data_IF_708298844367
#
_entry.id   IF_708298844367
#
_cell.length_a   1.000
_cell.length_b   1.000
_cell.length_c   1.000
_cell.angle_alpha   90.00
_cell.angle_beta   90.00
_cell.angle_gamma   90.00
#
_symmetry.space_group_name_H-M   'P 1'
#
loop_
_entity.id
_entity.type
_entity.pdbx_description
1 polymer ?
#
# COMPACT_ATOMS: atom_id res chain seq x y z
N UNK A 1 97.63 24.10 -32.23
CA UNK A 1 96.92 23.27 -31.43
C UNK A 1 95.49 24.18 -31.41
N UNK A 2 95.15 23.85 -32.34
CA UNK A 2 93.37 24.23 -32.67
C UNK A 2 92.00 23.97 -31.98
N UNK A 3 91.51 24.07 -30.76
CA UNK A 3 90.46 23.01 -30.67
C UNK A 3 89.05 23.17 -31.42
N UNK A 4 89.15 22.43 -31.83
CA UNK A 4 87.34 22.38 -33.22
C UNK A 4 86.25 22.42 -31.62
N UNK A 5 85.39 23.35 -31.35
CA UNK A 5 83.99 23.53 -30.57
C UNK A 5 83.09 22.73 -31.40
N UNK A 6 82.26 22.09 -30.68
CA UNK A 6 81.48 21.15 -31.46
C UNK A 6 79.94 21.80 -30.27
N UNK A 7 79.37 22.69 -31.41
CA UNK A 7 77.88 22.92 -31.55
C UNK A 7 76.92 21.91 -31.32
N UNK A 8 76.14 21.53 -29.74
CA UNK A 8 75.09 20.25 -30.03
C UNK A 8 73.71 21.34 -30.75
N UNK A 9 73.28 21.02 -31.44
CA UNK A 9 71.81 21.29 -31.84
C UNK A 9 70.68 20.65 -31.16
N UNK A 10 69.82 21.51 -29.79
CA UNK A 10 69.02 21.25 -29.62
C UNK A 10 67.70 21.17 -30.23
N UNK A 11 67.08 19.90 -30.62
CA UNK A 11 65.79 19.95 -31.27
C UNK A 11 64.61 20.27 -30.10
N UNK A 12 64.27 21.44 -30.76
CA UNK A 12 62.71 21.42 -29.63
C UNK A 12 61.50 21.24 -30.77
N UNK A 13 61.07 19.80 -29.65
CA UNK A 13 60.20 19.46 -29.75
C UNK A 13 58.84 19.94 -29.56
N UNK A 14 58.14 20.60 -30.26
CA UNK A 14 56.68 21.28 -30.61
C UNK A 14 56.04 20.45 -30.42
N UNK A 15 55.55 20.12 -28.99
CA UNK A 15 54.10 19.98 -29.21
C UNK A 15 53.02 20.50 -29.21
N UNK A 16 52.24 19.98 -30.23
CA UNK A 16 51.07 20.07 -31.09
C UNK A 16 50.04 20.20 -30.06
N UNK A 17 49.72 21.05 -29.78
CA UNK A 17 48.36 21.60 -28.92
C UNK A 17 47.08 20.81 -29.95
N UNK A 18 46.51 19.78 -29.44
CA UNK A 18 45.40 19.25 -30.01
C UNK A 18 44.45 20.16 -29.65
N UNK A 19 43.57 20.73 -31.09
CA UNK A 19 42.41 21.69 -30.96
C UNK A 19 41.22 20.18 -30.78
N UNK A 20 41.03 20.43 -28.97
CA UNK A 20 39.31 20.14 -29.06
C UNK A 20 38.17 20.38 -29.97
N UNK A 21 37.85 19.57 -30.05
CA UNK A 21 36.73 20.05 -31.58
C UNK A 21 35.66 20.42 -30.93
N UNK A 22 35.44 22.02 -31.30
CA UNK A 22 34.07 22.39 -30.53
C UNK A 22 32.93 21.92 -31.27
N UNK A 23 32.83 21.02 -31.98
CA UNK A 23 31.99 19.82 -32.84
C UNK A 23 31.51 18.81 -31.34
N UNK A 24 32.14 18.70 -30.73
CA UNK A 24 32.25 17.45 -29.69
C UNK A 24 31.35 18.29 -28.62
N UNK A 25 31.09 19.10 -28.12
CA UNK A 25 30.45 19.96 -27.67
C UNK A 25 29.11 20.58 -27.78
N UNK A 26 28.98 20.37 -29.11
CA UNK A 26 27.45 20.49 -29.56
C UNK A 26 26.54 19.43 -29.75
N UNK A 27 27.28 18.18 -30.40
CA UNK A 27 27.10 16.84 -30.13
C UNK A 27 26.63 16.52 -28.64
N UNK A 28 27.52 16.61 -27.88
CA UNK A 28 27.05 16.35 -26.04
C UNK A 28 25.79 17.16 -25.93
N UNK A 29 25.20 18.45 -26.28
CA UNK A 29 24.38 18.92 -25.52
C UNK A 29 23.39 18.33 -26.31
N UNK A 30 23.15 18.41 -28.08
CA UNK A 30 22.01 17.67 -28.16
C UNK A 30 21.39 16.44 -27.87
N UNK A 31 22.74 15.56 -27.54
CA UNK A 31 22.23 14.01 -26.85
C UNK A 31 21.79 14.04 -25.77
N UNK A 32 22.12 15.15 -24.63
CA UNK A 32 21.80 15.81 -23.50
C UNK A 32 19.92 15.83 -24.31
N UNK A 33 19.66 16.73 -24.69
CA UNK A 33 18.24 17.44 -24.92
C UNK A 33 17.75 16.25 -25.79
N UNK A 34 17.90 15.21 -26.67
CA UNK A 34 17.59 14.20 -27.07
C UNK A 34 17.14 13.26 -25.90
N UNK A 35 18.16 12.87 -25.05
CA UNK A 35 17.99 12.24 -24.18
C UNK A 35 16.84 12.50 -22.95
N UNK A 36 16.68 13.69 -22.92
CA UNK A 36 15.42 14.27 -22.19
C UNK A 36 13.94 14.56 -22.98
N UNK A 37 14.17 14.84 -23.75
CA UNK A 37 13.23 14.62 -24.30
C UNK A 37 12.12 13.06 -24.30
N UNK A 38 13.55 12.06 -24.58
CA UNK A 38 12.79 10.95 -25.21
C UNK A 38 12.79 10.47 -23.37
N UNK A 39 13.08 10.91 -22.01
CA UNK A 39 12.99 10.36 -20.95
C UNK A 39 11.39 11.10 -20.55
N UNK A 40 10.70 12.70 -20.98
CA UNK A 40 9.86 13.18 -21.25
C UNK A 40 8.96 12.51 -21.39
N UNK A 41 8.84 12.27 -22.96
CA UNK A 41 7.94 11.04 -23.44
C UNK A 41 7.49 9.95 -22.90
N UNK A 42 8.81 9.13 -22.40
CA UNK A 42 8.35 8.00 -21.55
C UNK A 42 7.98 7.74 -20.41
N UNK A 43 8.18 9.06 -19.73
CA UNK A 43 7.37 9.64 -18.17
C UNK A 43 5.87 10.17 -18.71
N UNK A 44 5.45 10.47 -19.75
CA UNK A 44 4.24 11.14 -20.28
C UNK A 44 3.50 9.81 -20.73
N UNK A 45 4.37 9.15 -21.25
CA UNK A 45 3.49 7.23 -21.76
C UNK A 45 3.45 6.84 -20.55
N UNK A 46 4.24 6.26 -19.72
CA UNK A 46 3.76 5.76 -18.18
C UNK A 46 2.70 6.19 -17.38
N UNK A 47 3.08 7.83 -16.93
CA UNK A 47 1.70 8.25 -16.86
C UNK A 47 0.48 8.77 -17.56
N UNK A 48 0.52 8.09 -18.74
CA UNK A 48 -0.72 8.45 -19.86
C UNK A 48 -2.31 8.17 -19.27
N UNK A 49 -2.39 7.13 -18.62
CA UNK A 49 -3.97 7.05 -17.94
C UNK A 49 -4.29 7.63 -16.69
N UNK A 50 -2.99 8.17 -15.96
CA UNK A 50 -3.45 9.20 -14.72
C UNK A 50 -3.23 10.46 -15.31
N UNK A 51 -2.72 11.09 -16.02
CA UNK A 51 -2.89 12.02 -16.85
C UNK A 51 -4.13 12.37 -17.55
N UNK A 52 -4.62 11.26 -18.36
CA UNK A 52 -5.71 11.43 -19.04
C UNK A 52 -7.32 11.62 -17.88
N UNK A 53 -7.20 10.70 -17.19
CA UNK A 53 -7.97 11.08 -15.71
C UNK A 53 -7.61 12.60 -14.78
N UNK A 54 -6.69 13.09 -14.90
CA UNK A 54 -6.68 14.30 -14.65
C UNK A 54 -6.67 15.24 -15.30
N UNK A 55 -7.05 15.33 -16.50
CA UNK A 55 -7.80 16.14 -17.31
C UNK A 55 -8.74 16.15 -17.84
N UNK A 56 -9.62 14.69 -17.22
CA UNK A 56 -10.96 14.95 -17.52
C UNK A 56 -11.80 15.27 -16.48
N UNK A 57 -11.32 15.82 -14.87
CA UNK A 57 -11.46 16.91 -14.02
C UNK A 57 -12.18 17.80 -14.51
N UNK A 58 -11.12 18.75 -15.72
CA UNK A 58 -11.85 19.94 -16.17
C UNK A 58 -12.71 20.14 -17.07
N UNK A 59 -13.44 18.97 -17.80
CA UNK A 59 -14.35 18.82 -18.38
C UNK A 59 -15.65 18.68 -17.47
N UNK A 60 -15.45 18.34 -16.62
CA UNK A 60 -16.51 17.83 -15.37
C UNK A 60 -16.73 18.84 -14.24
N UNK A 61 -18.11 19.64 -14.34
CA UNK A 61 -18.44 20.87 -13.40
C UNK A 61 -18.36 20.16 -11.90
N UNK A 62 -19.09 19.02 -11.88
CA UNK A 62 -18.66 18.00 -10.42
C UNK A 62 -17.52 17.67 -10.04
N UNK A 63 -16.50 17.42 -10.84
CA UNK A 63 -15.41 17.18 -10.27
C UNK A 63 -14.41 18.87 -10.24
N UNK A 64 -14.93 20.18 -10.82
CA UNK A 64 -14.02 21.09 -10.86
C UNK A 64 -14.23 21.65 -9.05
N UNK A 65 -14.98 21.21 -8.22
CA UNK A 65 -14.97 21.67 -6.59
C UNK A 65 -14.29 20.68 -5.79
N UNK A 66 -13.59 19.88 -6.15
CA UNK A 66 -12.35 18.68 -5.20
C UNK A 66 -11.35 20.06 -5.36
N UNK A 67 -10.52 19.67 -3.90
CA UNK A 67 -9.23 20.77 -3.88
C UNK A 67 -8.28 20.20 -4.68
N UNK A 68 -7.40 20.63 -4.76
CA UNK A 68 -6.41 20.24 -5.55
C UNK A 68 -5.41 18.84 -5.15
N UNK A 69 -5.15 19.22 -3.47
CA UNK A 69 -4.79 17.96 -3.40
C UNK A 69 -5.82 16.88 -3.33
N UNK A 70 -6.90 16.51 -3.51
CA UNK A 70 -7.78 15.29 -3.29
C UNK A 70 -7.47 14.81 -4.96
N UNK A 71 -7.19 15.96 -5.80
CA UNK A 71 -7.55 15.45 -7.25
C UNK A 71 -5.74 14.33 -7.48
N UNK A 72 -4.77 14.96 -6.79
CA UNK A 72 -3.32 14.49 -7.09
C UNK A 72 -3.74 13.20 -6.76
N UNK A 73 -4.40 13.14 -5.26
CA UNK A 73 -5.00 11.72 -4.62
C UNK A 73 -5.60 10.24 -5.26
N UNK A 74 -6.82 11.64 -6.28
CA UNK A 74 -7.50 10.64 -6.81
C UNK A 74 -6.71 9.87 -8.05
N UNK A 75 -5.76 10.89 -8.99
CA UNK A 75 -5.08 10.36 -10.45
C UNK A 75 -4.02 8.95 -9.44
N UNK A 76 -3.12 9.38 -8.31
CA UNK A 76 -3.16 8.18 -7.62
C UNK A 76 -3.39 6.93 -7.59
N UNK A 77 -4.17 7.15 -7.06
CA UNK A 77 -5.44 5.79 -6.69
C UNK A 77 -5.65 5.42 -7.96
N UNK A 78 -6.10 5.80 -9.43
CA UNK A 78 -6.28 5.35 -10.69
C UNK A 78 -5.43 5.12 -11.13
N UNK A 79 -3.59 5.48 -10.74
CA UNK A 79 -2.87 4.92 -11.23
C UNK A 79 -2.48 3.60 -10.79
N UNK A 80 -2.47 3.45 -9.12
CA UNK A 80 -2.42 2.34 -9.13
C UNK A 80 -3.27 0.97 -8.92
N UNK A 81 -4.49 1.42 -9.50
CA UNK A 81 -5.83 0.40 -9.78
C UNK A 81 -5.32 -0.12 -11.30
N UNK A 82 -4.83 0.72 -12.62
CA UNK A 82 -4.81 0.65 -13.57
C UNK A 82 -3.82 -0.62 -13.68
N UNK A 83 -2.91 -0.92 -12.73
CA UNK A 83 -1.12 -1.12 -12.44
C UNK A 83 -1.42 -2.21 -11.67
N UNK A 84 -3.03 -2.55 -10.91
CA UNK A 84 -3.62 -3.88 -10.32
C UNK A 84 -4.57 -4.52 -11.10
N UNK A 85 -5.15 -4.27 -12.41
CA UNK A 85 -5.96 -4.81 -13.03
C UNK A 85 -5.97 -6.22 -12.91
N UNK A 86 -7.01 -7.09 -12.72
CA UNK A 86 -7.37 -8.57 -12.83
C UNK A 86 -7.35 -8.54 -11.01
N UNK A 87 -6.53 -7.84 -10.40
CA UNK A 87 -6.57 -8.34 -8.91
C UNK A 87 -7.75 -7.91 -8.19
N UNK A 88 -7.88 -8.73 -6.89
CA UNK A 88 -9.25 -8.22 -6.04
C UNK A 88 -9.30 -6.95 -5.35
N UNK A 89 -10.03 -5.94 -5.43
CA UNK A 89 -10.06 -4.87 -4.51
C UNK A 89 -11.15 -4.90 -3.49
N UNK A 90 -10.57 -4.45 -2.21
CA UNK A 90 -11.61 -4.72 -1.35
C UNK A 90 -11.08 -2.89 -0.34
N UNK A 91 -11.96 -2.67 0.47
CA UNK A 91 -11.45 -1.67 1.52
C UNK A 91 -11.72 -2.13 3.19
N UNK A 92 -11.42 -1.59 3.64
CA UNK A 92 -11.68 -1.64 5.55
C UNK A 92 -12.55 -0.30 6.21
N UNK A 93 -13.21 -0.61 6.97
CA UNK A 93 -13.90 0.18 7.76
C UNK A 93 -13.95 -0.21 9.34
N UNK A 94 -14.79 0.84 9.66
CA UNK A 94 -15.31 0.83 11.28
C UNK A 94 -16.36 1.57 11.95
N UNK A 95 -16.06 1.85 13.18
CA UNK A 95 -17.72 2.71 13.63
C UNK A 95 -17.06 4.50 13.05
N UNK A 96 -16.13 4.69 12.16
CA UNK A 96 -15.62 5.86 11.87
C UNK A 96 -16.49 6.18 11.05
N UNK A 97 -16.73 5.65 9.82
CA UNK A 97 -17.19 5.74 8.27
C UNK A 97 -18.55 5.73 9.04
N UNK A 98 -19.52 5.59 10.20
CA UNK A 98 -20.56 5.62 10.43
C UNK A 98 -21.50 4.68 10.11
N UNK A 99 -22.90 5.24 9.44
CA UNK A 99 -23.89 4.58 8.46
C UNK A 99 -23.25 3.88 7.32
N UNK A 100 -23.08 2.81 6.86
CA UNK A 100 -22.55 2.66 5.87
C UNK A 100 -23.83 1.82 4.72
N UNK A 101 -24.51 2.03 3.44
CA UNK A 101 -25.55 1.87 2.92
C UNK A 101 -25.06 1.00 1.60
N UNK A 102 -24.56 -0.26 2.50
CA UNK A 102 -23.76 -1.32 1.75
C UNK A 102 -24.69 -2.21 0.04
N UNK A 103 -25.65 -1.63 -0.13
CA UNK A 103 -26.66 -1.66 -1.47
C UNK A 103 -25.59 -0.72 -2.34
N UNK A 104 -25.13 0.30 -2.17
CA UNK A 104 -24.08 0.94 -2.80
C UNK A 104 -22.78 0.00 -2.92
N UNK A 105 -22.45 0.08 -2.14
CA UNK A 105 -20.91 -0.69 -2.10
C UNK A 105 -20.47 -1.53 -3.10
N UNK A 106 -20.42 -1.14 -4.67
CA UNK A 106 -20.36 -2.32 -5.20
C UNK A 106 -18.47 -2.22 -5.83
N UNK A 107 -18.47 -0.68 -6.61
CA UNK A 107 -17.55 0.04 -7.14
C UNK A 107 -16.78 0.80 -6.94
N UNK A 108 -15.29 0.70 -6.93
CA UNK A 108 -14.34 2.11 -7.18
C UNK A 108 -14.85 2.42 -8.19
N UNK A 109 -14.93 4.05 -8.30
CA UNK A 109 -15.07 4.94 -9.64
C UNK A 109 -15.68 4.14 -11.03
N UNK A 110 -16.86 3.56 -10.28
CA UNK A 110 -17.72 2.93 -11.60
C UNK A 110 -16.75 1.92 -12.55
N UNK A 111 -15.48 1.82 -12.39
CA UNK A 111 -14.93 0.56 -13.01
C UNK A 111 -14.25 -0.33 -12.20
N UNK A 112 -14.18 -0.57 -10.90
CA UNK A 112 -13.26 -1.60 -10.49
C UNK A 112 -13.97 -2.19 -9.61
N UNK A 113 -15.02 -3.17 -9.57
CA UNK A 113 -15.19 -3.83 -8.20
C UNK A 113 -14.87 -4.24 -7.37
N UNK A 114 -15.40 -4.03 -5.90
CA UNK A 114 -15.09 -4.42 -4.31
C UNK A 114 -15.44 -5.72 -4.68
N UNK A 115 -14.74 -6.84 -4.36
CA UNK A 115 -14.47 -7.88 -3.83
C UNK A 115 -15.24 -7.96 -2.27
N UNK A 116 -14.46 -7.60 -1.51
CA UNK A 116 -14.20 -8.30 -0.29
C UNK A 116 -14.06 -6.50 0.73
N UNK A 117 -14.66 -6.92 2.23
CA UNK A 117 -14.13 -5.71 3.19
C UNK A 117 -13.48 -6.70 4.38
N UNK A 118 -12.30 -5.20 4.83
CA UNK A 118 -12.09 -5.52 6.67
C UNK A 118 -12.64 -4.86 7.35
N UNK A 119 -13.62 -5.26 8.61
CA UNK A 119 -14.57 -4.72 9.38
C UNK A 119 -13.95 -4.94 11.05
N UNK A 120 -13.75 -3.69 11.80
CA UNK A 120 -13.26 -3.61 12.77
C UNK A 120 -14.29 -4.37 13.79
N UNK A 121 -13.56 -5.01 14.31
CA UNK A 121 -14.42 -5.55 15.31
C UNK A 121 -14.34 -5.50 16.85
N UNK A 122 -13.14 -5.38 17.37
CA UNK A 122 -12.61 -5.23 19.00
C UNK A 122 -11.41 -4.06 18.67
N UNK A 123 -11.32 -3.38 19.75
CA UNK A 123 -10.11 -2.53 20.44
C UNK A 123 -9.99 -2.93 21.57
N UNK A 124 -8.36 -3.36 21.91
CA UNK A 124 -8.09 -3.34 23.22
C UNK A 124 -8.56 -4.38 23.63
N UNK A 125 -8.82 -4.51 25.11
CA UNK A 125 -9.44 -5.89 25.82
C UNK A 125 -10.59 -5.39 26.15
N UNK A 126 -11.15 -4.32 26.06
CA UNK A 126 -12.75 -4.26 26.69
C UNK A 126 -13.40 -3.14 25.34
N UNK A 127 -13.26 -3.17 24.57
CA UNK A 127 -14.07 -2.47 23.12
C UNK A 127 -13.97 -3.21 22.42
N UNK A 128 -15.79 -2.76 22.24
CA UNK A 128 -16.50 -3.70 20.89
C UNK A 128 -16.39 -2.51 19.52
N UNK A 129 -16.44 -2.52 18.67
CA UNK A 129 -16.58 -1.60 17.63
C UNK A 129 -18.29 -1.51 17.28
N UNK A 130 -19.02 -0.09 17.86
CA UNK A 130 -20.60 -0.08 17.79
C UNK A 130 -20.60 -0.42 16.28
N UNK A 131 -20.42 -0.18 15.86
CA UNK A 131 -21.14 -0.76 14.10
C UNK A 131 -20.63 -2.02 13.33
N UNK A 132 -20.12 -2.88 14.08
CA UNK A 132 -18.96 -3.81 13.46
C UNK A 132 -20.59 -5.19 13.13
N UNK A 133 -21.45 -5.03 14.20
CA UNK A 133 -22.48 -6.40 13.85
C UNK A 133 -23.59 -6.03 12.91
N UNK A 134 -23.85 -4.38 12.54
CA UNK A 134 -24.39 -3.91 11.04
C UNK A 134 -23.62 -3.90 10.23
N UNK A 135 -22.40 -3.56 10.22
CA UNK A 135 -21.07 -3.66 8.98
C UNK A 135 -21.13 -5.12 8.62
N UNK A 136 -20.55 -6.19 9.23
CA UNK A 136 -20.72 -7.44 9.08
C UNK A 136 -22.02 -8.15 8.70
N UNK A 137 -22.87 -7.98 8.72
CA UNK A 137 -23.76 -8.07 8.24
C UNK A 137 -24.73 -8.01 7.00
N UNK A 138 -24.73 -6.21 6.84
CA UNK A 138 -24.45 -5.76 5.63
C UNK A 138 -23.55 -6.14 4.68
N UNK A 139 -22.11 -6.44 4.88
CA UNK A 139 -20.95 -6.54 4.11
C UNK A 139 -21.55 -8.40 3.38
N UNK A 140 -22.41 -9.25 4.26
CA UNK A 140 -22.46 -10.22 3.91
C UNK A 140 -23.87 -10.23 2.96
N UNK A 141 -24.93 -9.79 3.23
CA UNK A 141 -26.07 -9.34 2.62
C UNK A 141 -25.39 -8.48 1.15
N UNK A 142 -24.69 -7.77 0.97
CA UNK A 142 -23.66 -7.31 -0.58
C UNK A 142 -22.94 -8.31 -1.07
N UNK A 143 -22.79 -9.78 -0.49
CA UNK A 143 -22.20 -10.51 -0.77
C UNK A 143 -20.83 -10.38 -1.06
N UNK A 144 -20.13 -9.28 -0.38
CA UNK A 144 -18.80 -9.24 -0.03
C UNK A 144 -18.15 -10.22 0.77
N UNK A 145 -16.77 -10.70 -0.08
CA UNK A 145 -16.04 -11.25 1.18
C UNK A 145 -15.84 -10.14 2.42
N UNK A 146 -15.90 -10.84 3.73
CA UNK A 146 -15.45 -10.84 4.87
C UNK A 146 -14.49 -10.88 5.76
N UNK A 147 -13.30 -10.10 6.52
CA UNK A 147 -12.61 -10.33 7.65
C UNK A 147 -13.05 -9.70 8.88
N UNK A 148 -12.76 -9.88 9.84
CA UNK A 148 -12.76 -8.70 10.90
C UNK A 148 -11.47 -9.02 11.53
N UNK A 149 -11.37 -7.31 11.61
CA UNK A 149 -9.61 -7.27 12.33
C UNK A 149 -10.06 -7.04 14.26
N UNK A 150 -9.10 -7.15 14.63
CA UNK A 150 -8.69 -6.31 16.25
C UNK A 150 -7.77 -5.19 16.19
N UNK A 151 -7.92 -4.02 16.50
CA UNK A 151 -6.72 -3.02 16.83
C UNK A 151 -6.53 -3.79 17.74
N UNK A 152 -5.27 -3.85 17.82
CA UNK A 152 -4.66 -4.68 19.66
C UNK A 152 -3.83 -3.06 19.87
N UNK A 153 -4.17 -3.13 21.31
CA UNK A 153 -3.41 -1.98 22.25
C UNK A 153 -2.02 -2.42 23.00
N UNK A 154 -1.23 -2.02 22.57
CA UNK A 154 0.43 -2.94 23.14
C UNK A 154 0.32 -2.89 24.85
N UNK A 155 -0.97 -2.30 25.33
CA UNK A 155 0.12 -1.99 26.75
C UNK A 155 -1.23 -2.89 27.71
N UNK A 156 -1.96 -3.61 26.86
CA UNK A 156 -3.00 -4.21 27.41
C UNK A 156 -2.78 -6.09 27.35
N UNK A 157 -3.82 -6.39 28.53
CA UNK A 157 -3.58 -8.13 28.15
C UNK A 157 -3.74 -8.60 26.96
N UNK A 158 -3.05 -9.30 26.53
CA UNK A 158 -2.41 -9.87 24.97
C UNK A 158 -3.90 -10.98 25.13
N UNK A 159 -4.05 -11.15 26.14
CA UNK A 159 -5.31 -12.55 26.43
C UNK A 159 -6.84 -12.30 26.20
N UNK A 160 -6.54 -11.25 27.28
CA UNK A 160 -8.13 -10.50 27.46
C UNK A 160 -8.39 -9.70 26.01
N UNK A 161 -7.32 -9.56 25.20
CA UNK A 161 -7.39 -8.75 23.72
C UNK A 161 -8.11 -10.21 23.16
N UNK A 162 -7.65 -11.21 22.58
CA UNK A 162 -8.11 -12.24 22.18
C UNK A 162 -9.76 -12.12 22.44
N UNK A 163 -9.55 -12.99 23.97
CA UNK A 163 -11.05 -13.11 24.00
C UNK A 163 -12.16 -12.48 24.08
N UNK A 164 -11.67 -11.30 24.10
CA UNK A 164 -13.54 -10.40 23.37
C UNK A 164 -13.05 -10.73 22.14
N UNK A 165 -12.05 -10.19 21.07
CA UNK A 165 -11.81 -10.80 19.60
C UNK A 165 -12.89 -12.05 19.39
N UNK A 166 -12.51 -13.00 20.05
CA UNK A 166 -13.18 -14.46 19.95
C UNK A 166 -14.83 -14.34 20.45
N UNK A 167 -15.07 -13.40 21.51
CA UNK A 167 -16.57 -13.59 22.13
C UNK A 167 -17.31 -12.53 20.97
N UNK A 168 -16.66 -12.04 20.21
CA UNK A 168 -17.04 -11.07 19.23
C UNK A 168 -17.59 -11.58 18.11
N UNK A 169 -16.54 -12.29 17.41
CA UNK A 169 -16.46 -12.55 15.88
C UNK A 169 -17.13 -14.02 15.86
N UNK A 170 -17.72 -14.14 14.77
CA UNK A 170 -17.84 -15.53 14.56
C UNK A 170 -18.11 -15.91 13.29
N UNK A 171 -16.57 -16.38 12.59
CA UNK A 171 -16.65 -17.17 10.86
C UNK A 171 -17.79 -17.82 10.49
N UNK A 172 -17.61 -17.65 9.31
CA UNK A 172 -18.39 -18.71 8.64
C UNK A 172 -17.96 -19.24 7.33
N UNK A 173 -18.37 -20.17 6.46
CA UNK A 173 -17.43 -20.33 5.56
C UNK A 173 -17.21 -19.47 4.32
N UNK A 174 -16.33 -19.04 3.77
CA UNK A 174 -15.85 -18.38 2.98
C UNK A 174 -15.55 -16.31 3.40
N UNK A 175 -15.55 -16.05 4.85
CA UNK A 175 -14.82 -15.30 5.30
C UNK A 175 -13.52 -15.07 5.62
N UNK A 176 -12.92 -14.55 5.32
CA UNK A 176 -11.35 -14.66 5.24
C UNK A 176 -11.02 -14.67 6.79
N UNK A 177 -9.30 -14.87 7.42
CA UNK A 177 -9.00 -14.77 8.38
C UNK A 177 -8.92 -14.58 9.50
N UNK A 178 -8.86 -13.88 10.84
CA UNK A 178 -8.92 -13.25 11.39
C UNK A 178 -7.86 -12.04 11.31
N UNK A 179 -7.81 -10.80 11.58
CA UNK A 179 -6.61 -10.11 11.91
C UNK A 179 -6.17 -9.38 12.76
N UNK A 180 -5.28 -9.18 12.98
CA UNK A 180 -4.53 -8.80 13.95
C UNK A 180 -3.79 -7.33 13.92
N UNK A 181 -4.44 -6.07 13.80
CA UNK A 181 -3.85 -4.74 13.59
C UNK A 181 -3.33 -4.41 14.86
N UNK A 182 -1.86 -3.82 14.65
CA UNK A 182 -0.35 -3.47 15.16
C UNK A 182 -0.03 -2.55 14.92
N UNK A 183 -0.01 -0.93 15.64
CA UNK A 183 0.24 -0.19 14.78
C UNK A 183 1.33 0.66 15.69
N UNK A 184 0.85 0.25 16.43
CA UNK A 184 1.33 1.12 18.01
C UNK A 184 3.14 0.25 18.81
N UNK A 185 3.66 1.31 19.31
CA UNK A 185 5.21 0.60 19.98
C UNK A 185 4.48 0.99 21.44
N UNK A 186 4.83 0.33 22.25
CA UNK A 186 4.30 -0.47 24.10
C UNK A 186 5.10 0.74 24.27
N UNK A 187 4.20 1.72 25.25
CA UNK A 187 4.87 2.83 26.44
C UNK A 187 5.85 2.24 27.47
N UNK A 188 5.13 0.91 28.06
CA UNK A 188 5.50 0.83 29.04
C UNK A 188 6.10 -0.74 29.54
N UNK A 189 6.34 -1.24 28.07
CA UNK A 189 7.15 -2.51 28.38
C UNK A 189 8.00 -2.61 27.48
N UNK A 190 8.79 -3.68 27.06
CA UNK A 190 9.80 -3.80 26.00
C UNK A 190 9.38 -4.05 24.49
N UNK A 191 9.68 -4.16 23.75
CA UNK A 191 9.45 -4.94 22.07
C UNK A 191 9.55 -6.32 22.52
N UNK A 192 10.51 -6.55 23.12
CA UNK A 192 10.36 -8.17 22.91
C UNK A 192 8.70 -8.47 23.96
N UNK A 193 9.01 -7.97 25.12
CA UNK A 193 7.37 -8.01 25.90
C UNK A 193 5.91 -7.86 25.15
N UNK A 194 6.21 -6.92 23.85
CA UNK A 194 4.99 -6.31 22.90
C UNK A 194 4.82 -8.37 22.12
N UNK A 195 6.14 -8.61 21.81
CA UNK A 195 6.16 -9.74 20.57
C UNK A 195 6.08 -10.82 21.36
N UNK A 196 6.29 -11.50 22.11
CA UNK A 196 5.62 -12.02 23.02
C UNK A 196 3.98 -12.32 23.18
N UNK A 197 3.61 -10.77 23.82
CA UNK A 197 2.32 -10.44 23.73
C UNK A 197 1.64 -10.57 22.05
N UNK A 198 1.96 -10.23 21.20
CA UNK A 198 1.10 -10.88 19.84
C UNK A 198 1.03 -12.17 19.26
N UNK A 199 2.32 -12.85 19.76
CA UNK A 199 2.73 -14.51 19.65
C UNK A 199 1.59 -15.07 20.76
N UNK A 200 0.78 -14.53 21.49
CA UNK A 200 -0.04 -15.29 22.51
C UNK A 200 -1.58 -15.16 22.08
N UNK A 201 -1.81 -13.80 20.88
CA UNK A 201 -2.47 -13.58 20.95
C UNK A 201 -3.14 -14.33 20.34
N UNK A 202 -2.09 -14.51 18.89
CA UNK A 202 -2.27 -15.39 17.53
C UNK A 202 -2.29 -16.68 17.89
N UNK A 203 -2.08 -16.92 18.65
CA UNK A 203 -1.61 -18.54 18.94
C UNK A 203 -3.32 -18.81 19.82
N UNK A 204 -3.87 -17.77 20.36
CA UNK A 204 -5.02 -17.84 20.85
C UNK A 204 -6.40 -17.89 19.61
N UNK A 205 -5.93 -17.36 18.97
CA UNK A 205 -7.20 -17.03 18.10
C UNK A 205 -7.28 -17.88 17.07
N UNK A 206 -5.59 -18.30 16.59
CA UNK A 206 -5.77 -19.65 15.74
C UNK A 206 -6.27 -20.85 16.29
N UNK A 207 -5.78 -21.43 17.86
CA UNK A 207 -6.52 -22.22 18.28
C UNK A 207 -7.88 -22.34 18.64
N UNK A 208 -8.77 -21.01 18.23
CA UNK A 208 -9.98 -21.10 18.53
C UNK A 208 -10.49 -21.28 16.44
N UNK A 209 -9.94 -20.58 15.98
CA UNK A 209 -10.66 -20.45 14.69
C UNK A 209 -9.95 -22.04 13.36
N UNK A 210 -8.70 -22.11 14.30
CA UNK A 210 -8.01 -23.46 13.31
C UNK A 210 -7.64 -23.02 11.99
N UNK A 211 -7.68 -21.12 12.11
CA UNK A 211 -6.90 -20.49 10.66
C UNK A 211 -5.84 -19.74 11.29
N UNK A 212 -4.66 -20.07 10.13
CA UNK A 212 -3.94 -18.67 10.92
C UNK A 212 -4.16 -17.26 10.52
N UNK A 213 -4.48 -16.80 11.73
CA UNK A 213 -4.36 -14.90 11.64
C UNK A 213 -3.44 -14.26 10.41
N UNK A 214 -4.07 -13.22 10.21
CA UNK A 214 -3.20 -12.53 9.01
C UNK A 214 -2.87 -10.94 10.11
N UNK A 215 -1.51 -10.50 10.21
CA UNK A 215 -0.49 -9.43 10.94
C UNK A 215 -1.04 -7.78 9.93
N UNK A 216 -2.25 -7.17 10.17
CA UNK A 216 -1.63 -5.63 9.43
C UNK A 216 -0.84 -4.82 10.60
N UNK A 217 -0.24 -4.25 9.43
CA UNK A 217 0.73 -2.72 10.46
C UNK A 217 1.33 -1.87 9.29
N UNK A 218 2.03 -0.93 9.37
CA UNK A 218 2.37 -0.11 8.76
C UNK A 218 4.01 -1.12 7.81
N UNK A 219 4.53 -0.56 6.66
CA UNK A 219 5.57 -1.01 6.14
C UNK A 219 6.89 -0.65 6.96
N UNK A 220 7.27 0.52 7.64
CA UNK A 220 8.17 0.74 8.52
C UNK A 220 8.03 0.06 9.21
N UNK A 221 6.94 -0.11 10.21
CA UNK A 221 6.72 -1.40 11.67
C UNK A 221 7.19 -2.61 10.97
N UNK A 222 6.27 -3.00 9.65
CA UNK A 222 6.86 -4.56 9.44
C UNK A 222 8.51 -4.67 9.53
N UNK A 223 9.02 -3.97 8.43
CA UNK A 223 10.58 -4.05 8.76
C UNK A 223 11.32 -3.56 9.38
N UNK A 224 10.93 -3.10 10.65
CA UNK A 224 11.56 -2.70 12.13
C UNK A 224 11.59 -3.94 13.10
N UNK A 225 10.39 -4.32 12.90
CA UNK A 225 9.89 -5.25 13.76
C UNK A 225 8.97 -6.60 14.09
N UNK A 226 8.66 -7.11 12.18
CA UNK A 226 7.60 -8.12 12.84
C UNK A 226 8.31 -9.31 11.44
N UNK A 227 9.28 -8.59 10.52
CA UNK A 227 9.14 -9.31 9.26
C UNK A 227 9.92 -10.56 9.50
N UNK A 228 10.94 -10.49 10.30
CA UNK A 228 12.15 -12.04 10.91
C UNK A 228 11.19 -12.81 11.79
N UNK A 229 10.71 -12.04 12.62
CA UNK A 229 9.99 -13.26 13.96
C UNK A 229 8.53 -13.03 14.14
N UNK A 230 7.90 -13.20 12.79
CA UNK A 230 6.83 -13.10 12.57
C UNK A 230 6.70 -13.92 10.92
N UNK A 231 7.77 -14.18 10.22
CA UNK A 231 7.40 -14.74 8.86
C UNK A 231 6.85 -16.19 8.65
N UNK A 232 6.58 -16.53 9.67
CA UNK A 232 5.38 -17.58 9.42
C UNK A 232 3.68 -17.22 9.23
N UNK A 233 3.71 -15.43 9.36
CA UNK A 233 2.56 -14.89 9.28
C UNK A 233 2.37 -14.17 7.47
N UNK A 234 1.23 -14.34 7.25
CA UNK A 234 0.78 -13.63 6.04
C UNK A 234 0.67 -12.14 6.53
N UNK A 235 1.00 -11.33 5.97
CA UNK A 235 0.78 -9.64 5.96
C UNK A 235 -0.10 -8.97 5.28
N UNK A 236 -1.26 -7.65 6.13
CA UNK A 236 -1.49 -6.54 5.35
C UNK A 236 -0.46 -5.56 5.57
N UNK A 237 -0.30 -4.64 4.57
CA UNK A 237 0.37 -3.65 4.43
C UNK A 237 0.09 -2.46 4.30
N UNK A 238 -0.03 -1.46 5.26
CA UNK A 238 -0.25 0.23 4.76
C UNK A 238 0.64 0.63 4.34
N UNK A 239 1.25 1.48 3.12
CA UNK A 239 1.77 2.16 2.81
C UNK A 239 1.17 2.97 2.11
N UNK A 240 1.46 3.99 2.16
CA UNK A 240 0.71 5.42 1.37
C UNK A 240 1.65 6.38 0.42
N UNK A 241 2.64 5.48 0.71
CA UNK A 241 3.64 6.08 -0.32
C UNK A 241 3.37 6.71 -1.84
N UNK A 242 3.06 8.16 -2.22
CA UNK A 242 2.61 8.26 -3.44
C UNK A 242 3.23 7.85 -4.52
N UNK A 243 5.02 7.44 -4.53
CA UNK A 243 5.62 6.88 -5.67
C UNK A 243 5.65 5.04 -5.80
N UNK A 244 5.02 4.66 -4.76
CA UNK A 244 4.75 3.67 -5.02
C UNK A 244 3.77 2.74 -5.67
N UNK A 245 3.80 2.61 -7.11
CA UNK A 245 2.92 1.98 -8.08
C UNK A 245 2.34 0.54 -7.83
N UNK A 246 3.34 -0.50 -6.99
CA UNK A 246 2.66 -1.60 -6.89
C UNK A 246 2.74 -2.22 -5.78
N UNK A 247 2.15 -3.06 -5.32
CA UNK A 247 2.28 -4.12 -4.67
C UNK A 247 3.74 -4.97 -4.27
N UNK A 248 4.01 -5.17 -3.38
CA UNK A 248 5.09 -5.88 -2.91
C UNK A 248 4.98 -7.57 -2.87
N UNK A 249 5.61 -8.40 -2.92
CA UNK A 249 5.69 -9.69 -3.35
C UNK A 249 5.40 -10.30 -2.10
N UNK A 250 6.48 -10.00 -1.29
CA UNK A 250 6.09 -10.38 0.15
C UNK A 250 4.78 -10.09 1.13
N UNK A 251 3.82 -9.01 0.48
CA UNK A 251 2.46 -8.83 1.17
C UNK A 251 1.50 -9.70 0.25
N UNK A 252 0.72 -9.83 1.60
CA UNK A 252 -0.22 -10.63 0.99
C UNK A 252 -1.74 -9.16 0.77
N UNK A 253 -1.57 -8.10 1.25
CA UNK A 253 -2.75 -7.25 0.93
C UNK A 253 -1.88 -6.12 0.94
N UNK A 254 -2.35 -4.92 0.54
CA UNK A 254 -1.78 -3.36 0.82
C UNK A 254 -2.97 -2.44 0.80
N UNK A 255 -2.90 -1.91 2.01
CA UNK A 255 -3.89 -0.64 1.98
C UNK A 255 -2.80 0.45 1.70
N UNK A 256 -3.29 1.35 -0.05
CA UNK A 256 -2.63 1.57 -1.00
C UNK A 256 -2.93 3.33 -0.66
N UNK A 257 -3.95 3.59 -0.06
CA UNK A 257 -4.45 4.84 0.00
C UNK A 257 -5.64 4.77 1.58
N UNK A 258 -5.72 6.27 2.32
CA UNK A 258 -6.86 6.22 3.00
C UNK A 258 -7.77 7.51 2.94
N UNK A 259 -7.87 7.57 0.98
CA UNK A 259 -8.50 8.01 0.64
C UNK A 259 -9.66 8.42 -0.27
N UNK A 260 -9.70 6.95 -0.54
CA UNK A 260 -10.91 6.73 -1.47
C UNK A 260 -12.59 6.59 -1.14
N UNK A 261 -13.33 6.99 -2.02
CA UNK A 261 -14.12 7.56 -2.26
C UNK A 261 -14.94 6.45 -3.12
N UNK A 262 -16.10 6.41 -2.01
CA UNK A 262 -16.70 4.56 -2.61
C UNK A 262 -18.68 5.23 -2.48
N UNK A 263 -19.80 4.96 -3.56
CA UNK A 263 -20.70 4.65 -2.90
C UNK A 263 -21.46 4.18 -1.77
N UNK A 264 -22.47 4.56 -1.07
CA UNK A 264 -22.74 4.47 -0.23
C UNK A 264 -21.91 4.61 1.17
N UNK A 265 -20.74 4.92 1.36
CA UNK A 265 -19.67 5.49 2.24
C UNK A 265 -19.54 7.22 2.34
N UNK A 266 -19.98 7.92 3.58
CA UNK A 266 -19.88 9.10 3.83
C UNK A 266 -18.37 9.80 4.49
N UNK A 267 -17.72 10.02 3.43
CA UNK A 267 -16.04 10.67 3.41
C UNK A 267 -15.40 9.68 2.76
N UNK A 268 -14.10 9.60 3.45
CA UNK A 268 -12.97 8.84 3.12
C UNK A 268 -12.80 7.40 3.64
N UNK A 269 -12.25 6.79 2.30
CA UNK A 269 -12.43 5.16 3.32
C UNK A 269 -10.85 4.55 2.70
N UNK A 270 -10.35 3.43 3.26
CA UNK A 270 -9.00 3.17 3.27
C UNK A 270 -9.31 1.74 2.06
N UNK A 271 -8.48 1.83 1.24
CA UNK A 271 -8.85 0.89 -0.12
C UNK A 271 -7.27 -0.23 -0.55
N UNK A 272 -8.13 -0.62 -0.75
CA UNK A 272 -6.93 -2.59 -0.34
C UNK A 272 -6.95 -3.19 -1.43
N UNK A 273 -5.64 -3.43 -1.54
CA UNK A 273 -5.46 -4.55 -3.42
C UNK A 273 -4.85 -5.96 -2.68
N UNK A 274 -5.26 -7.20 -2.82
CA UNK A 274 -4.96 -8.31 -2.71
C UNK A 274 -4.03 -8.98 -3.87
N UNK A 275 -2.86 -9.36 -3.26
CA UNK A 275 -1.57 -9.63 -4.20
C UNK A 275 -2.46 -11.10 -5.34
N UNK A 276 -3.16 -11.43 -5.28
CA UNK A 276 -3.85 -12.46 -6.48
C UNK A 276 -5.37 -11.56 -6.68
N UNK A 277 -6.05 -12.49 -7.69
CA UNK A 277 -7.22 -12.69 -8.16
C UNK A 277 -8.52 -13.36 -7.31
N UNK A 278 -9.69 -13.00 -7.90
CA UNK A 278 -10.67 -13.14 -6.57
C UNK A 278 -10.71 -14.57 -6.44
N UNK A 279 -10.33 -15.55 -7.58
CA UNK A 279 -10.32 -17.04 -6.51
C UNK A 279 -9.50 -16.84 -5.89
N UNK A 280 -8.29 -16.90 -6.14
CA UNK A 280 -7.29 -17.03 -5.23
C UNK A 280 -7.72 -16.18 -3.87
N UNK A 281 -8.20 -15.20 -3.86
CA UNK A 281 -9.01 -14.69 -2.35
C UNK A 281 -10.03 -15.57 -1.98
N UNK A 282 -10.46 -16.44 -2.63
CA UNK A 282 -11.51 -17.41 -2.09
C UNK A 282 -10.97 -18.49 -1.59
N UNK A 283 -9.85 -18.86 -2.15
CA UNK A 283 -9.03 -19.90 -1.70
C UNK A 283 -8.38 -20.13 -0.12
N UNK A 284 -8.47 -18.22 -0.06
CA UNK A 284 -7.24 -18.25 1.43
C UNK A 284 -8.70 -17.96 2.39
N UNK A 285 -9.90 -18.29 2.35
CA UNK A 285 -11.24 -18.12 2.90
C UNK A 285 -11.32 -19.32 4.24
N UNK A 286 -12.01 -18.78 4.93
CA UNK A 286 -12.06 -19.91 5.79
C UNK A 286 -13.26 -20.76 5.40
N UNK A 287 -12.92 -22.02 5.59
CA UNK A 287 -13.79 -23.59 4.94
C UNK A 287 -15.13 -23.83 6.12
#
# INVERSE_FOLDING_TARGET
MRKKVVRRRTTVVRKSKKKASVFSGKLVRLSIIVFFVFFLLGLGYHYRNGLAYYFSFKSNKALKEKTEAKRISDVRNFQVLENHEGKSIGLDVSEYQGTIHWSYVDTLEKKYPLDYVFIRATVGKDRKDRQFKRNWLGAKENKMIRGAYHYYRPNENSLEQAELFIKTVTLQKGDLPPILDIEKLPKNQSLDSLKVGLKRWLKAVESHYKVKPIIYTGEKYYDDFLKEEFSDYLFWIANYNFYREKIDADWLFWQFTEKGSVPGIKGNVDINIYNGDLQQLQFISVE
#
